data_IF_157854635858
#
_entry.id   IF_157854635858
#
_cell.length_a   1.000
_cell.length_b   1.000
_cell.length_c   1.000
_cell.angle_alpha   90.00
_cell.angle_beta   90.00
_cell.angle_gamma   90.00
#
_symmetry.space_group_name_H-M   'P 1'
#
loop_
_entity.id
_entity.type
_entity.pdbx_description
1 polymer ?
#
# COMPACT_ATOMS: atom_id res chain seq x y z
N UNK A 1 -1.88 -15.34 17.48
CA UNK A 1 -1.04 -16.58 18.73
C UNK A 1 0.39 -16.15 18.83
N UNK A 2 0.54 -16.45 20.34
CA UNK A 2 1.61 -15.78 20.61
C UNK A 2 2.63 -17.27 21.09
N UNK A 3 3.73 -17.60 20.62
CA UNK A 3 4.21 -18.43 21.04
C UNK A 3 3.60 -20.12 21.03
N UNK A 4 3.61 -20.43 19.89
CA UNK A 4 2.64 -21.72 19.39
C UNK A 4 1.26 -21.30 19.89
N UNK A 5 1.07 -20.65 21.16
CA UNK A 5 -0.64 -20.83 21.60
C UNK A 5 -1.61 -20.01 21.10
N UNK A 6 -2.84 -20.31 20.58
CA UNK A 6 -3.78 -18.99 19.97
C UNK A 6 -4.34 -18.16 21.17
N UNK A 7 -4.16 -17.06 21.44
CA UNK A 7 -4.74 -16.34 22.21
C UNK A 7 -6.06 -15.64 21.56
N UNK A 8 -6.35 -15.52 20.52
CA UNK A 8 -7.72 -15.70 20.02
C UNK A 8 -8.06 -15.66 18.51
N UNK A 9 -9.41 -16.01 18.11
CA UNK A 9 -9.69 -16.23 16.62
C UNK A 9 -11.06 -15.26 16.39
N UNK A 10 -10.78 -14.25 15.87
CA UNK A 10 -12.47 -13.67 14.88
C UNK A 10 -12.99 -13.84 13.92
N UNK A 11 -14.16 -13.72 13.40
CA UNK A 11 -15.10 -14.59 12.14
C UNK A 11 -16.14 -13.73 12.16
N UNK A 12 -16.56 -13.07 11.03
CA UNK A 12 -18.09 -12.38 11.14
C UNK A 12 -18.00 -11.89 9.68
N UNK A 13 -19.54 -11.48 9.81
CA UNK A 13 -20.06 -11.48 7.75
C UNK A 13 -20.41 -9.82 8.67
N UNK A 14 -20.50 -9.00 7.53
CA UNK A 14 -20.80 -7.79 7.55
C UNK A 14 -21.46 -7.52 5.65
N UNK A 15 -22.76 -7.46 5.92
CA UNK A 15 -23.53 -6.98 4.30
C UNK A 15 -23.74 -5.31 4.88
N UNK A 16 -24.63 -4.99 3.78
CA UNK A 16 -24.75 -3.69 3.63
C UNK A 16 -24.87 -3.09 2.29
N UNK A 17 -25.73 -1.65 2.14
CA UNK A 17 -25.40 -0.75 0.55
C UNK A 17 -24.92 0.33 0.74
N UNK A 18 -23.87 0.97 0.08
CA UNK A 18 -24.25 2.24 -0.11
C UNK A 18 -24.59 2.93 -1.51
N UNK A 19 -25.33 4.26 -1.14
CA UNK A 19 -26.20 4.53 -2.15
C UNK A 19 -25.27 6.54 -2.47
N UNK A 20 -24.80 6.57 -3.42
CA UNK A 20 -24.47 7.46 -4.00
C UNK A 20 -24.74 8.73 -5.38
N UNK A 21 -25.30 9.32 -4.97
CA UNK A 21 -26.01 10.11 -6.07
C UNK A 21 -25.43 11.29 -6.16
N UNK A 22 -25.01 12.14 -7.53
CA UNK A 22 -24.71 12.62 -8.11
C UNK A 22 -25.54 14.20 -8.58
N UNK A 23 -25.39 15.01 -8.03
CA UNK A 23 -25.94 16.30 -8.93
C UNK A 23 -24.73 17.41 -9.44
N UNK A 24 -24.18 17.30 -10.29
CA UNK A 24 -23.10 18.16 -11.40
C UNK A 24 -22.22 17.93 -10.94
N UNK A 25 -21.20 18.66 -9.92
CA UNK A 25 -20.20 18.54 -9.38
C UNK A 25 -20.22 18.21 -7.48
N UNK A 26 -21.16 18.24 -7.09
CA UNK A 26 -21.50 17.78 -5.86
C UNK A 26 -22.17 16.06 -5.60
N UNK A 27 -21.86 15.32 -4.33
CA UNK A 27 -23.04 14.36 -4.49
C UNK A 27 -23.26 14.25 -2.69
N UNK A 28 -24.24 13.31 -2.68
CA UNK A 28 -24.44 13.18 -1.21
C UNK A 28 -24.08 11.49 -1.30
N UNK A 29 -23.98 10.83 0.10
CA UNK A 29 -23.46 9.38 0.33
C UNK A 29 -24.34 9.14 1.31
N UNK A 30 -24.80 8.13 1.13
CA UNK A 30 -25.93 7.36 2.66
C UNK A 30 -25.28 5.57 2.16
N UNK A 31 -25.36 5.71 3.85
CA UNK A 31 -25.40 3.52 3.64
C UNK A 31 -26.33 3.48 4.81
N UNK A 32 -26.67 1.76 4.45
CA UNK A 32 -27.57 1.40 5.27
C UNK A 32 -27.16 -0.62 5.42
N UNK A 33 -27.22 -1.07 6.75
CA UNK A 33 -27.32 -2.95 6.88
C UNK A 33 -29.01 -3.32 6.79
N UNK A 34 -29.58 -2.41 6.38
CA UNK A 34 -30.80 -2.37 5.89
C UNK A 34 -31.35 -2.87 4.79
N UNK A 35 -31.85 -4.34 4.50
CA UNK A 35 -31.69 -4.59 3.06
C UNK A 35 -33.71 -4.59 2.86
N UNK A 36 -34.69 -4.56 3.37
CA UNK A 36 -35.90 -4.55 3.30
C UNK A 36 -36.34 -3.38 2.47
N UNK A 37 -37.20 -4.03 1.05
CA UNK A 37 -37.15 -3.46 -0.41
C UNK A 37 -38.11 -1.67 -0.14
N UNK A 38 -38.92 -1.74 1.12
CA UNK A 38 -39.81 -0.68 1.14
C UNK A 38 -38.93 0.16 2.54
N UNK A 39 -37.85 0.03 3.06
CA UNK A 39 -36.56 0.67 3.50
C UNK A 39 -35.79 1.54 2.73
N UNK A 40 -35.36 0.31 1.43
CA UNK A 40 -34.33 0.55 1.04
C UNK A 40 -35.13 2.09 -0.07
N UNK A 41 -35.85 2.45 -0.43
CA UNK A 41 -36.51 3.09 -0.96
C UNK A 41 -37.08 4.26 -0.45
N UNK A 42 -37.19 4.41 0.83
CA UNK A 42 -37.38 5.55 1.75
C UNK A 42 -36.16 5.68 2.32
N UNK A 43 -34.98 5.45 2.18
CA UNK A 43 -33.48 5.48 2.17
C UNK A 43 -33.15 6.78 1.08
N UNK A 44 -33.69 6.21 0.07
CA UNK A 44 -32.85 6.40 -1.50
C UNK A 44 -33.64 8.02 -1.30
N UNK A 45 -34.73 7.54 -1.50
CA UNK A 45 -35.69 9.11 -1.15
C UNK A 45 -34.95 10.23 -0.24
N UNK A 46 -35.27 9.64 1.45
CA UNK A 46 -34.55 10.48 1.76
C UNK A 46 -32.70 11.06 1.56
N UNK A 47 -32.33 9.65 0.98
CA UNK A 47 -30.79 10.68 0.10
C UNK A 47 -31.16 11.58 -0.96
N UNK A 48 -31.91 11.36 -1.18
CA UNK A 48 -32.46 12.47 -2.80
C UNK A 48 -33.06 14.05 -2.33
N UNK A 49 -33.67 13.74 -1.53
CA UNK A 49 -34.36 15.08 -0.89
C UNK A 49 -32.95 15.40 -0.35
N UNK A 50 -32.67 15.39 0.07
CA UNK A 50 -31.16 16.08 0.62
C UNK A 50 -30.36 17.05 -0.13
N UNK A 51 -30.43 16.82 -1.27
CA UNK A 51 -29.98 17.63 -2.69
C UNK A 51 -31.14 18.67 -2.62
N UNK A 52 -32.28 18.87 -2.49
CA UNK A 52 -32.62 19.86 -2.61
C UNK A 52 -33.55 20.18 -3.98
N UNK A 53 -33.54 19.03 -4.80
CA UNK A 53 -34.28 18.97 -5.90
C UNK A 53 -35.21 17.95 -5.99
N UNK A 54 -36.57 18.52 -6.70
CA UNK A 54 -37.35 17.22 -7.31
C UNK A 54 -36.71 16.41 -8.52
N UNK A 55 -35.68 15.10 -8.26
CA UNK A 55 -35.74 14.30 -9.44
C UNK A 55 -36.44 13.61 -10.25
N UNK A 56 -36.42 13.51 -11.28
CA UNK A 56 -37.20 13.19 -12.55
C UNK A 56 -36.91 11.68 -12.39
N UNK A 57 -37.83 11.07 -12.39
CA UNK A 57 -38.13 9.69 -12.46
C UNK A 57 -37.79 9.24 -13.70
N UNK A 58 -36.73 8.33 -13.73
CA UNK A 58 -36.00 7.98 -15.00
C UNK A 58 -35.96 6.39 -14.94
N UNK A 59 -36.86 5.96 -15.84
CA UNK A 59 -36.54 4.40 -16.00
C UNK A 59 -35.14 3.86 -16.29
N UNK A 60 -34.32 3.15 -15.31
CA UNK A 60 -33.32 2.17 -16.11
C UNK A 60 -33.34 1.07 -16.12
N UNK A 61 -33.10 0.45 -17.16
CA UNK A 61 -32.62 -1.03 -17.63
C UNK A 61 -31.15 -1.40 -16.98
N UNK A 62 -31.01 -2.26 -15.94
CA UNK A 62 -29.92 -2.59 -15.21
C UNK A 62 -29.38 -4.16 -16.68
N UNK A 63 -28.44 -3.67 -17.23
CA UNK A 63 -27.52 -4.61 -17.63
C UNK A 63 -26.15 -5.35 -17.11
N UNK A 64 -26.50 -6.36 -16.88
CA UNK A 64 -25.41 -7.64 -16.30
C UNK A 64 -24.06 -7.26 -17.05
N UNK A 65 -23.13 -6.92 -17.18
CA UNK A 65 -21.51 -6.84 -17.13
C UNK A 65 -20.86 -7.64 -16.68
N UNK A 66 -20.92 -8.91 -18.04
CA UNK A 66 -20.22 -10.26 -17.35
C UNK A 66 -18.38 -10.15 -17.94
N UNK A 67 -17.61 -10.86 -16.99
CA UNK A 67 -16.45 -10.96 -17.31
C UNK A 67 -15.26 -11.82 -17.10
N UNK A 68 -13.99 -11.95 -17.73
CA UNK A 68 -13.72 -13.61 -16.81
C UNK A 68 -12.41 -12.87 -15.71
N UNK A 69 -12.49 -13.60 -14.79
CA UNK A 69 -11.99 -13.08 -13.60
C UNK A 69 -9.95 -13.29 -13.58
N UNK A 70 -9.54 -12.17 -13.10
CA UNK A 70 -7.86 -12.08 -13.64
C UNK A 70 -7.30 -12.63 -12.16
N UNK A 71 -7.95 -12.96 -11.06
CA UNK A 71 -7.52 -13.78 -10.44
C UNK A 71 -8.12 -14.71 -9.93
N UNK A 72 -6.91 -16.00 -10.03
CA UNK A 72 -7.28 -16.98 -9.80
C UNK A 72 -7.52 -17.08 -8.72
N UNK A 73 -8.11 -18.10 -7.62
CA UNK A 73 -8.48 -18.50 -6.39
C UNK A 73 -8.64 -20.36 -6.98
N UNK A 74 -7.84 -20.74 -6.29
CA UNK A 74 -7.60 -21.99 -6.04
C UNK A 74 -8.29 -22.95 -5.04
N UNK A 75 -7.82 -22.26 -3.51
CA UNK A 75 -8.17 -22.98 -2.30
C UNK A 75 -8.70 -21.74 -1.72
N UNK A 76 -10.16 -21.36 -1.28
CA UNK A 76 -10.77 -20.35 -1.01
C UNK A 76 -10.73 -21.06 0.74
N UNK A 77 -9.86 -19.73 1.09
CA UNK A 77 -9.86 -19.76 2.93
C UNK A 77 -10.50 -20.01 4.11
N UNK A 78 -12.04 -19.55 3.32
CA UNK A 78 -13.28 -19.82 4.32
C UNK A 78 -13.68 -21.28 4.00
N UNK A 79 -12.99 -21.75 2.73
CA UNK A 79 -13.16 -23.32 2.87
C UNK A 79 -12.61 -24.31 3.53
N UNK A 80 -11.03 -23.88 4.11
CA UNK A 80 -10.25 -24.20 5.07
C UNK A 80 -10.46 -24.11 6.34
N UNK A 81 -10.39 -25.42 6.93
CA UNK A 81 -10.54 -25.64 8.90
C UNK A 81 -9.66 -24.66 9.27
N UNK A 82 -9.90 -24.47 10.70
CA UNK A 82 -9.43 -23.27 11.36
C UNK A 82 -8.16 -24.14 11.99
N UNK A 83 -8.14 -25.02 12.18
CA UNK A 83 -6.91 -26.10 12.65
C UNK A 83 -5.65 -26.30 11.81
N UNK A 84 -6.59 -26.31 9.89
CA UNK A 84 -4.75 -26.51 8.69
C UNK A 84 -4.78 -24.98 8.93
N UNK A 85 -5.29 -24.04 9.20
CA UNK A 85 -4.99 -22.50 9.49
C UNK A 85 -3.82 -22.16 10.38
N UNK A 86 -3.94 -23.06 11.98
CA UNK A 86 -3.44 -22.78 13.05
C UNK A 86 -2.03 -23.41 12.81
N UNK A 87 -2.20 -24.81 11.76
CA UNK A 87 -0.87 -25.20 11.80
C UNK A 87 0.02 -24.55 10.68
N UNK A 88 -0.26 -23.70 9.70
CA UNK A 88 0.59 -22.69 9.24
C UNK A 88 0.95 -21.49 10.29
N UNK A 89 0.09 -21.27 10.61
CA UNK A 89 0.75 -19.87 12.09
C UNK A 89 1.75 -21.01 13.26
N UNK A 90 1.55 -22.25 13.33
CA UNK A 90 2.32 -22.43 14.26
C UNK A 90 3.75 -22.76 13.73
N UNK A 91 4.24 -23.17 12.17
CA UNK A 91 4.97 -23.35 11.48
C UNK A 91 6.06 -22.38 11.20
N UNK A 92 5.23 -21.09 11.41
CA UNK A 92 5.37 -19.52 11.21
C UNK A 92 6.27 -19.57 12.01
N UNK A 93 5.56 -19.58 13.52
CA UNK A 93 5.88 -18.92 14.82
C UNK A 93 7.24 -20.06 15.19
N UNK A 94 7.26 -21.45 15.08
CA UNK A 94 8.45 -22.58 15.37
C UNK A 94 9.84 -22.26 14.37
N UNK A 95 9.40 -21.54 13.40
CA UNK A 95 10.24 -21.43 12.76
C UNK A 95 11.57 -20.28 13.29
N UNK A 96 10.39 -19.13 13.51
CA UNK A 96 10.79 -17.64 14.15
C UNK A 96 11.75 -18.16 15.93
N UNK A 97 11.17 -19.07 16.87
CA UNK A 97 11.37 -19.23 17.58
C UNK A 97 12.89 -19.67 17.89
N UNK A 98 12.91 -20.95 16.74
CA UNK A 98 14.28 -21.60 16.40
C UNK A 98 15.36 -21.23 15.92
N UNK A 99 15.10 -20.13 15.08
CA UNK A 99 15.58 -18.97 14.63
C UNK A 99 17.32 -19.17 15.22
N UNK A 100 16.61 -18.12 16.94
CA UNK A 100 17.92 -18.41 17.57
C UNK A 100 17.73 -18.03 19.35
N UNK A 101 18.32 -18.53 19.75
CA UNK A 101 18.21 -18.47 21.31
C UNK A 101 17.87 -17.40 21.90
N UNK A 102 18.27 -16.21 21.35
CA UNK A 102 17.60 -15.01 21.86
C UNK A 102 16.43 -14.33 21.39
N UNK A 103 15.36 -15.12 20.24
CA UNK A 103 14.54 -15.07 20.25
C UNK A 103 13.06 -15.45 21.78
N UNK A 104 12.99 -14.52 22.23
CA UNK A 104 11.78 -14.41 23.26
C UNK A 104 10.62 -14.96 22.88
N UNK A 105 10.41 -14.10 21.67
CA UNK A 105 8.68 -13.84 21.51
C UNK A 105 8.46 -14.44 19.83
N UNK A 106 7.55 -14.81 19.66
CA UNK A 106 6.79 -15.03 18.27
C UNK A 106 5.26 -14.32 18.11
N UNK A 107 4.88 -13.37 18.02
CA UNK A 107 3.98 -13.65 17.35
C UNK A 107 3.13 -13.16 15.70
N UNK A 108 2.41 -14.30 15.92
CA UNK A 108 1.84 -14.34 14.73
C UNK A 108 0.32 -14.47 14.36
N UNK A 109 -0.11 -13.14 13.47
CA UNK A 109 -1.19 -12.95 13.08
C UNK A 109 -1.71 -13.43 11.40
N UNK A 110 -3.06 -14.01 11.56
CA UNK A 110 -3.49 -14.65 10.36
C UNK A 110 -4.49 -14.03 9.64
N UNK A 111 -5.16 -13.56 8.34
CA UNK A 111 -6.27 -12.92 8.25
C UNK A 111 -6.35 -13.52 6.69
N UNK A 112 -7.73 -13.81 6.55
CA UNK A 112 -8.24 -13.82 5.40
C UNK A 112 -9.65 -13.01 5.43
N UNK A 113 -9.62 -12.67 4.02
CA UNK A 113 -11.46 -11.57 3.63
C UNK A 113 -11.66 -12.10 2.68
N UNK A 114 -12.92 -12.28 2.53
CA UNK A 114 -14.03 -12.51 1.29
C UNK A 114 -15.15 -11.27 0.81
N UNK A 115 -14.92 -10.65 0.15
CA UNK A 115 -15.73 -9.60 -0.69
C UNK A 115 -16.51 -9.75 -1.60
N UNK A 116 -17.56 -9.76 -1.52
CA UNK A 116 -18.40 -10.24 -2.38
C UNK A 116 -18.94 -8.35 -2.98
N UNK A 117 -18.89 -7.72 -4.25
CA UNK A 117 -18.99 -6.73 -4.64
C UNK A 117 -20.63 -6.58 -5.57
N UNK A 118 -21.63 -6.03 -5.66
CA UNK A 118 -22.54 -5.88 -6.24
C UNK A 118 -22.40 -3.62 -6.84
N UNK A 119 -22.06 -3.79 -7.77
CA UNK A 119 -22.48 -2.28 -8.39
C UNK A 119 -23.16 -2.04 -9.53
N UNK A 120 -24.14 -0.88 -9.42
CA UNK A 120 -24.97 -0.42 -9.93
C UNK A 120 -25.59 0.73 -10.28
N UNK A 121 -25.37 1.30 -11.55
CA UNK A 121 -25.48 2.88 -11.36
C UNK A 121 -26.59 3.42 -12.73
N UNK A 122 -27.19 4.32 -12.69
CA UNK A 122 -28.05 5.23 -13.72
C UNK A 122 -27.91 5.39 -14.78
N UNK A 123 -26.72 4.84 -15.19
CA UNK A 123 -26.81 4.59 -16.89
C UNK A 123 -26.98 3.28 -16.94
N UNK A 124 -27.42 2.25 -16.20
CA UNK A 124 -27.97 1.06 -16.23
C UNK A 124 -26.67 -0.09 -16.20
N UNK A 125 -25.46 -0.09 -15.60
CA UNK A 125 -24.59 -0.57 -15.46
C UNK A 125 -25.02 -1.52 -14.26
N UNK A 126 -24.66 -3.13 -14.70
CA UNK A 126 -24.68 -3.98 -13.41
C UNK A 126 -23.54 -4.61 -13.07
N UNK A 127 -22.46 -4.58 -11.88
CA UNK A 127 -21.46 -5.13 -12.41
C UNK A 127 -21.19 -6.22 -11.20
N UNK A 128 -20.67 -7.23 -10.65
CA UNK A 128 -20.30 -8.47 -9.88
C UNK A 128 -18.63 -8.73 -9.74
N UNK A 129 -18.60 -8.64 -8.57
CA UNK A 129 -16.87 -8.80 -8.49
C UNK A 129 -17.10 -9.94 -6.90
N UNK A 130 -15.62 -10.79 -7.14
CA UNK A 130 -15.67 -11.23 -5.61
C UNK A 130 -13.71 -11.53 -5.53
N UNK A 131 -13.59 -10.48 -4.51
CA UNK A 131 -12.35 -10.46 -3.57
C UNK A 131 -11.84 -10.70 -2.75
N UNK A 132 -10.95 -12.07 -2.79
CA UNK A 132 -10.45 -12.90 -1.35
C UNK A 132 -8.79 -12.28 -1.61
N UNK A 133 -8.67 -12.50 -0.31
CA UNK A 133 -7.07 -12.18 0.25
C UNK A 133 -6.68 -12.86 0.72
N UNK A 134 -5.79 -13.28 1.38
CA UNK A 134 -5.22 -13.79 2.16
C UNK A 134 -3.64 -13.30 2.87
N UNK A 135 -3.22 -13.51 4.35
CA UNK A 135 -2.15 -12.52 4.79
C UNK A 135 -1.44 -13.13 5.79
N UNK A 136 -0.16 -13.47 6.36
CA UNK A 136 0.04 -13.75 7.48
C UNK A 136 1.42 -12.46 7.90
N UNK A 137 1.35 -11.90 9.22
CA UNK A 137 2.21 -10.94 9.59
C UNK A 137 2.71 -11.73 11.04
N UNK A 138 3.95 -12.09 11.08
CA UNK A 138 5.18 -12.76 11.52
C UNK A 138 5.67 -11.36 12.74
N UNK A 139 5.84 -11.41 14.05
CA UNK A 139 6.72 -10.23 14.65
C UNK A 139 7.56 -11.19 15.83
N UNK A 140 8.94 -11.09 15.57
CA UNK A 140 9.59 -12.05 16.52
C UNK A 140 10.47 -10.76 17.59
N UNK A 141 10.60 -10.86 18.27
CA UNK A 141 11.40 -10.10 19.53
C UNK A 141 12.45 -10.99 19.82
N UNK A 142 13.89 -10.43 19.53
CA UNK A 142 15.26 -10.72 20.32
C UNK A 142 15.54 -9.97 21.52
N UNK A 143 16.14 -10.45 22.25
CA UNK A 143 16.63 -10.19 23.45
C UNK A 143 17.82 -10.80 24.17
N UNK A 144 18.60 -9.54 24.49
CA UNK A 144 20.19 -10.04 24.94
C UNK A 144 20.43 -9.01 26.79
N UNK A 145 19.55 -9.43 27.65
CA UNK A 145 19.83 -8.57 28.66
C UNK A 145 19.21 -7.45 28.35
N UNK A 146 19.75 -6.23 28.58
CA UNK A 146 18.87 -5.18 28.50
C UNK A 146 18.54 -4.73 26.56
N UNK A 147 18.85 -5.11 25.90
CA UNK A 147 18.76 -4.93 24.33
C UNK A 147 17.63 -5.92 24.04
N UNK A 148 16.76 -4.96 23.26
CA UNK A 148 15.46 -5.68 22.80
C UNK A 148 15.18 -4.94 21.55
N UNK A 149 15.34 -5.87 20.50
CA UNK A 149 14.65 -5.29 19.47
C UNK A 149 13.67 -6.30 18.74
N UNK A 150 12.92 -5.33 18.03
CA UNK A 150 11.83 -6.25 17.17
C UNK A 150 11.99 -6.31 15.51
N UNK A 151 12.11 -7.90 14.89
CA UNK A 151 12.02 -7.70 13.46
C UNK A 151 10.14 -8.30 13.04
N UNK A 152 9.77 -8.04 11.89
CA UNK A 152 9.02 -8.40 11.00
C UNK A 152 8.51 -8.50 9.69
N UNK A 153 7.86 -9.83 9.17
CA UNK A 153 7.66 -9.98 7.76
C UNK A 153 6.36 -10.07 7.87
N UNK A 154 5.91 -9.65 7.12
CA UNK A 154 3.81 -9.91 6.87
C UNK A 154 3.60 -9.59 5.08
N UNK A 155 4.10 -10.70 4.36
CA UNK A 155 3.60 -11.05 3.02
C UNK A 155 1.54 -11.56 2.81
N UNK A 156 1.28 -11.13 1.78
CA UNK A 156 -0.10 -11.47 1.40
C UNK A 156 -0.41 -11.12 0.00
N UNK A 157 -1.37 -11.48 0.04
CA UNK A 157 -1.84 -11.31 -1.49
C UNK A 157 -3.13 -11.75 -1.83
N UNK A 158 -3.68 -10.93 -3.02
CA UNK A 158 -5.07 -11.62 -3.77
C UNK A 158 -5.29 -12.88 -3.56
N UNK A 159 -5.23 -13.92 -3.01
CA UNK A 159 -4.64 -15.26 -3.46
C UNK A 159 -5.90 -16.06 -2.42
N UNK A 160 -6.06 -17.17 -2.65
CA UNK A 160 -5.83 -18.30 -1.75
C UNK A 160 -5.20 -18.66 -0.81
N UNK A 161 -6.05 -19.98 0.09
CA UNK A 161 -4.27 -20.59 0.74
C UNK A 161 -3.23 -21.05 0.03
N UNK A 162 -3.41 -21.58 -1.59
CA UNK A 162 -2.34 -21.32 -2.27
C UNK A 162 -1.24 -20.72 -2.16
N UNK A 163 -1.41 -19.21 -1.76
CA UNK A 163 -0.20 -17.97 -1.10
C UNK A 163 0.76 -18.99 -0.30
N UNK A 164 0.56 -19.87 0.52
CA UNK A 164 1.26 -20.14 1.42
C UNK A 164 2.07 -21.20 0.69
N UNK A 165 2.15 -21.83 -0.67
CA UNK A 165 2.82 -22.98 -0.99
C UNK A 165 4.14 -22.19 -1.53
N UNK A 166 3.87 -20.50 -2.60
CA UNK A 166 5.11 -19.65 -2.39
C UNK A 166 5.61 -18.78 -1.37
N UNK A 167 4.82 -18.34 -0.38
CA UNK A 167 5.65 -17.72 1.08
C UNK A 167 5.14 -18.60 1.76
N UNK A 168 6.01 -19.87 2.52
CA UNK A 168 6.11 -20.50 2.94
C UNK A 168 6.16 -20.12 4.52
N UNK A 169 5.64 -20.38 5.37
CA UNK A 169 5.46 -19.75 6.72
C UNK A 169 6.47 -19.58 7.42
N UNK A 170 7.16 -21.04 7.15
CA UNK A 170 8.91 -20.99 8.20
C UNK A 170 9.50 -19.91 7.51
N UNK A 171 9.18 -19.78 6.17
CA UNK A 171 10.20 -18.35 5.98
C UNK A 171 9.94 -16.78 6.20
N UNK A 172 8.52 -17.08 6.35
CA UNK A 172 8.16 -15.37 6.56
C UNK A 172 8.76 -15.57 8.55
N UNK A 173 8.61 -16.55 9.40
CA UNK A 173 8.87 -16.95 10.67
C UNK A 173 10.85 -16.45 10.71
N UNK A 174 11.07 -17.19 9.84
CA UNK A 174 12.81 -17.15 9.44
C UNK A 174 12.96 -15.15 9.16
N UNK A 175 12.00 -14.91 8.50
CA UNK A 175 13.06 -13.36 8.24
C UNK A 175 12.66 -12.55 9.38
N UNK A 176 11.91 -12.76 10.16
CA UNK A 176 10.80 -11.58 11.02
C UNK A 176 11.95 -12.16 12.22
N UNK A 177 12.37 -13.35 12.53
CA UNK A 177 13.65 -13.37 13.43
C UNK A 177 14.72 -12.82 13.24
N UNK A 178 15.45 -13.14 11.94
CA UNK A 178 16.44 -12.48 10.82
C UNK A 178 16.77 -10.95 11.54
N UNK A 179 15.73 -10.14 11.28
CA UNK A 179 15.74 -9.08 11.14
C UNK A 179 15.99 -8.77 12.74
N UNK A 180 15.27 -8.93 13.49
CA UNK A 180 15.21 -9.13 14.88
C UNK A 180 16.69 -9.00 15.72
N UNK A 181 17.12 -10.25 15.09
CA UNK A 181 18.77 -10.48 15.56
C UNK A 181 19.53 -9.45 15.49
N UNK A 182 19.70 -9.05 13.77
CA UNK A 182 20.64 -8.45 12.88
C UNK A 182 20.18 -6.84 13.59
N UNK A 183 18.90 -6.36 14.26
CA UNK A 183 18.93 -4.90 14.84
C UNK A 183 19.05 -5.38 16.41
N UNK A 184 19.73 -6.08 16.97
CA UNK A 184 19.64 -5.92 18.45
C UNK A 184 21.20 -5.57 18.48
N UNK A 185 21.83 -5.99 17.75
CA UNK A 185 23.58 -5.60 18.00
C UNK A 185 23.71 -4.44 16.76
N UNK A 186 22.54 -3.88 16.77
CA UNK A 186 22.51 -2.46 15.40
C UNK A 186 23.29 -1.49 16.48
N UNK A 187 24.24 -0.52 15.85
CA UNK A 187 24.63 0.85 15.88
C UNK A 187 23.78 2.01 15.85
N UNK A 188 23.25 3.17 17.13
CA UNK A 188 22.44 4.07 16.79
C UNK A 188 23.30 4.51 15.31
N UNK A 189 22.12 4.74 14.36
CA UNK A 189 21.98 5.52 13.47
C UNK A 189 22.85 6.86 13.43
N UNK A 190 23.60 7.34 12.57
CA UNK A 190 24.31 9.18 12.70
C UNK A 190 23.35 9.97 11.95
N UNK A 191 22.89 10.70 12.43
CA UNK A 191 22.13 12.25 11.42
C UNK A 191 23.07 12.83 10.46
N UNK A 192 22.60 13.25 9.52
CA UNK A 192 23.24 14.31 8.98
C UNK A 192 22.18 14.07 7.61
N UNK A 193 22.86 15.21 6.49
CA UNK A 193 22.87 14.96 5.29
C UNK A 193 23.45 14.03 4.41
N UNK A 194 22.70 13.30 3.79
CA UNK A 194 24.02 11.98 3.24
C UNK A 194 22.77 11.09 1.94
N UNK A 195 23.88 10.70 0.69
CA UNK A 195 23.21 10.00 -0.04
C UNK A 195 22.36 8.39 0.44
N UNK A 196 21.47 8.42 0.52
CA UNK A 196 20.10 7.14 0.70
C UNK A 196 20.15 6.15 -0.23
N UNK A 197 20.43 5.12 -0.47
CA UNK A 197 19.96 3.84 -1.09
C UNK A 197 19.00 3.42 -0.61
N UNK A 198 17.27 3.31 -1.15
CA UNK A 198 16.40 2.50 -0.84
C UNK A 198 16.16 1.65 -0.95
N UNK A 199 16.28 0.44 -0.91
CA UNK A 199 15.71 -1.07 -1.36
C UNK A 199 14.32 -1.30 -2.14
N UNK A 200 14.56 -2.42 -2.71
CA UNK A 200 13.43 -2.62 -3.63
C UNK A 200 12.10 -2.66 -2.66
N UNK A 201 11.14 -2.91 -3.22
CA UNK A 201 9.46 -3.61 -2.22
C UNK A 201 9.23 -2.58 -1.67
N UNK A 202 9.13 -2.97 -0.08
CA UNK A 202 8.52 -2.14 0.45
C UNK A 202 8.71 -0.56 0.86
N UNK A 203 10.70 -0.24 -0.38
CA UNK A 203 10.48 1.14 -0.09
C UNK A 203 9.80 1.87 -0.77
N UNK A 204 8.65 1.88 -2.05
CA UNK A 204 8.61 2.31 -2.93
C UNK A 204 7.14 3.06 -1.69
N UNK A 205 6.98 2.62 -0.19
CA UNK A 205 6.44 3.62 0.43
C UNK A 205 6.21 5.06 0.84
N UNK A 206 7.64 5.22 0.25
CA UNK A 206 7.92 6.61 0.10
C UNK A 206 7.15 7.22 -0.93
N UNK A 207 7.45 6.73 -2.15
CA UNK A 207 6.66 7.35 -3.47
C UNK A 207 4.97 7.29 -3.37
N UNK A 208 4.68 6.28 -2.61
CA UNK A 208 2.81 6.28 -2.74
C UNK A 208 2.78 7.45 -1.25
N UNK A 209 3.21 7.47 -0.58
CA UNK A 209 2.83 8.30 0.72
C UNK A 209 3.31 9.58 -0.14
N UNK A 210 4.64 10.46 -0.42
CA UNK A 210 4.66 11.52 -0.89
C UNK A 210 4.63 11.82 -2.19
N UNK A 211 4.27 11.18 -2.54
CA UNK A 211 3.79 11.62 -4.85
C UNK A 211 2.55 11.01 -4.38
N UNK A 212 2.10 9.67 -4.28
CA UNK A 212 0.82 9.03 -4.69
C UNK A 212 -0.07 9.27 -4.31
N UNK A 213 -0.28 10.08 -2.77
CA UNK A 213 -1.43 10.65 -2.46
C UNK A 213 -1.74 11.74 -3.25
N UNK A 214 -0.86 12.60 -3.33
CA UNK A 214 -0.88 13.80 -4.20
C UNK A 214 -1.10 13.86 -5.39
N UNK A 215 -1.11 12.68 -6.09
CA UNK A 215 -1.77 12.30 -7.20
C UNK A 215 -3.67 12.08 -7.33
N UNK A 216 -3.88 12.19 -6.43
CA UNK A 216 -5.28 11.43 -5.91
C UNK A 216 -6.10 12.73 -6.46
N UNK A 217 -7.39 12.50 -7.71
CA UNK A 217 -7.87 13.73 -7.86
C UNK A 217 -8.59 14.18 -7.13
N UNK A 218 -8.79 13.93 -5.39
CA UNK A 218 -9.73 14.77 -4.76
C UNK A 218 -8.84 15.91 -4.25
N UNK A 219 -7.58 15.49 -3.98
CA UNK A 219 -6.80 16.74 -3.61
C UNK A 219 -6.70 17.92 -5.04
N UNK A 220 -6.05 17.40 -5.69
CA UNK A 220 -5.82 18.06 -7.08
C UNK A 220 -7.28 18.97 -7.88
N UNK A 221 -8.11 18.50 -7.81
CA UNK A 221 -9.44 19.07 -7.59
C UNK A 221 -9.60 20.50 -6.81
N UNK A 222 -9.34 20.06 -5.84
CA UNK A 222 -9.40 21.26 -4.68
C UNK A 222 -8.43 21.89 -4.50
N UNK A 223 -7.52 22.01 -5.91
CA UNK A 223 -5.94 22.54 -5.16
C UNK A 223 -5.52 22.03 -4.16
N UNK A 224 -5.33 21.41 -3.34
CA UNK A 224 -4.83 20.77 -2.03
C UNK A 224 -3.52 19.95 -2.60
N UNK A 225 -3.27 19.66 -3.70
CA UNK A 225 -1.89 18.98 -4.00
C UNK A 225 -1.10 19.71 -4.50
N UNK A 226 0.16 19.56 -4.27
CA UNK A 226 1.38 20.30 -4.86
C UNK A 226 1.75 19.86 -6.25
N UNK A 227 1.33 18.78 -6.81
CA UNK A 227 1.03 18.77 -8.17
C UNK A 227 -0.20 19.48 -8.97
N UNK A 228 -1.22 19.75 -8.12
CA UNK A 228 -2.47 20.17 -8.96
C UNK A 228 -1.81 21.48 -10.20
N UNK A 229 -2.47 21.44 -11.58
CA UNK A 229 -2.18 22.15 -12.51
C UNK A 229 -0.78 21.55 -13.11
N UNK A 230 -0.05 20.36 -12.50
CA UNK A 230 1.53 19.76 -13.04
C UNK A 230 1.70 19.07 -14.18
N UNK A 231 0.19 18.70 -14.86
CA UNK A 231 0.05 17.82 -16.40
C UNK A 231 1.37 18.43 -17.57
N UNK A 232 2.17 17.06 -17.70
CA UNK A 232 2.99 17.71 -18.66
C UNK A 232 4.00 18.15 -18.48
N UNK A 233 4.37 18.62 -16.87
CA UNK A 233 5.33 19.60 -16.31
C UNK A 233 6.58 18.25 -16.05
N UNK A 234 7.32 18.53 -15.64
CA UNK A 234 8.68 17.95 -14.91
C UNK A 234 8.36 17.82 -13.23
N UNK A 235 8.05 16.62 -12.45
CA UNK A 235 7.94 16.58 -11.23
C UNK A 235 9.04 15.50 -10.50
N UNK A 236 10.05 14.77 -11.46
CA UNK A 236 10.54 13.89 -11.03
C UNK A 236 12.12 13.85 -11.84
N UNK A 237 13.01 13.76 -11.50
CA UNK A 237 14.35 13.26 -12.01
C UNK A 237 13.84 12.33 -13.60
N UNK A 238 14.68 12.21 -14.74
CA UNK A 238 14.38 11.83 -15.91
C UNK A 238 14.45 10.04 -15.78
N UNK A 239 15.15 9.55 -14.75
CA UNK A 239 15.28 8.28 -14.66
C UNK A 239 13.95 7.60 -13.99
N UNK A 240 12.96 8.77 -13.75
CA UNK A 240 12.04 8.51 -12.63
C UNK A 240 10.74 7.77 -13.78
N UNK A 241 10.24 6.59 -13.92
CA UNK A 241 8.71 6.34 -14.23
C UNK A 241 8.07 5.51 -13.67
N UNK A 242 6.91 5.82 -12.98
CA UNK A 242 6.16 5.77 -12.44
C UNK A 242 4.42 5.38 -12.43
N UNK A 243 3.86 4.06 -12.12
CA UNK A 243 2.59 3.89 -12.75
C UNK A 243 1.59 3.03 -11.49
N UNK A 244 0.41 2.90 -11.26
CA UNK A 244 -0.35 2.89 -10.81
C UNK A 244 -1.36 1.78 -11.71
N UNK A 245 -0.75 0.42 -10.80
CA UNK A 245 -1.69 -0.86 -12.27
C UNK A 245 -2.15 -2.00 -11.14
N UNK A 246 -4.07 -1.72 -11.47
CA UNK A 246 -4.79 -2.40 -10.47
C UNK A 246 -5.06 -3.92 -11.54
N UNK A 247 -4.43 -4.29 -12.52
CA UNK A 247 -4.28 -5.61 -13.18
C UNK A 247 -3.52 -6.72 -13.01
N UNK A 248 -2.29 -6.19 -12.29
CA UNK A 248 -1.58 -7.83 -11.92
C UNK A 248 -2.47 -8.53 -11.18
N UNK A 249 -2.51 -9.64 -11.74
CA UNK A 249 -3.00 -10.63 -11.22
C UNK A 249 -2.53 -11.32 -10.14
N UNK A 250 -3.63 -11.18 -8.85
CA UNK A 250 -3.30 -11.95 -7.50
C UNK A 250 -2.80 -10.90 -7.06
N UNK A 251 -2.21 -9.59 -6.79
CA UNK A 251 -1.69 -8.77 -6.36
C UNK A 251 -2.59 -8.08 -5.09
N UNK A 252 -1.85 -7.63 -4.33
CA UNK A 252 -2.68 -7.40 -2.73
C UNK A 252 -3.78 -6.10 -3.23
N UNK A 253 -3.50 -5.26 -4.08
CA UNK A 253 -3.73 -4.10 -3.99
C UNK A 253 -4.95 -4.05 -5.61
N UNK A 254 -4.74 -5.31 -6.00
CA UNK A 254 -5.67 -5.57 -7.42
C UNK A 254 -7.12 -6.21 -7.30
N UNK A 255 -7.63 -5.62 -8.13
CA UNK A 255 -9.03 -6.41 -8.47
C UNK A 255 -9.63 -6.06 -10.08
N UNK A 256 -10.35 -6.73 -9.85
CA UNK A 256 -11.07 -6.60 -11.77
C UNK A 256 -11.78 -5.23 -11.51
N UNK A 257 -12.14 -4.78 -10.77
CA UNK A 257 -13.17 -3.63 -11.07
C UNK A 257 -12.81 -2.51 -9.77
N UNK A 258 -12.82 -1.41 -10.13
CA UNK A 258 -13.27 -0.61 -9.18
C UNK A 258 -14.66 -0.19 -8.44
N UNK A 259 -14.06 0.52 -7.35
CA UNK A 259 -15.54 0.39 -6.58
C UNK A 259 -16.90 1.72 -7.09
N UNK A 260 -16.37 2.06 -8.28
CA UNK A 260 -18.13 2.76 -9.09
C UNK A 260 -17.68 1.42 -10.30
N UNK A 261 -17.49 0.15 -10.28
CA UNK A 261 -17.82 -0.64 -11.60
C UNK A 261 -16.75 -0.29 -12.71
N UNK A 262 -15.53 0.18 -12.47
CA UNK A 262 -14.69 0.22 -14.33
C UNK A 262 -14.12 -0.73 -14.07
N UNK A 263 -13.52 -1.17 -15.51
CA UNK A 263 -12.50 -2.28 -15.23
C UNK A 263 -10.98 -1.60 -14.55
N UNK A 264 -10.16 -2.49 -13.66
CA UNK A 264 -9.32 -1.67 -13.23
C UNK A 264 -8.33 -1.40 -14.51
N UNK A 265 -7.06 -0.85 -14.91
CA UNK A 265 -6.14 -0.55 -15.40
C UNK A 265 -4.86 -0.09 -15.17
N UNK A 266 -3.61 -0.29 -16.01
CA UNK A 266 -2.61 0.40 -16.02
C UNK A 266 -2.69 1.85 -16.06
N UNK A 267 -2.02 2.97 -15.34
CA UNK A 267 -2.05 4.36 -15.14
C UNK A 267 -0.56 4.87 -15.05
N UNK A 268 -0.14 5.25 -16.44
CA UNK A 268 1.45 5.85 -15.82
C UNK A 268 0.89 7.15 -15.66
N UNK A 269 1.61 7.47 -14.38
CA UNK A 269 1.68 8.39 -13.35
C UNK A 269 2.28 9.45 -13.80
N UNK A 270 3.61 8.98 -14.36
CA UNK A 270 5.01 9.67 -14.01
C UNK A 270 5.94 8.87 -15.31
N UNK A 271 6.21 9.75 -16.62
CA UNK A 271 7.32 9.06 -17.54
C UNK A 271 8.20 9.90 -17.71
N UNK A 272 9.52 9.04 -17.17
CA UNK A 272 10.70 9.97 -17.74
C UNK A 272 10.42 11.51 -16.80
N UNK A 273 10.26 11.29 -15.60
CA UNK A 273 10.23 12.64 -14.79
C UNK A 273 9.29 13.53 -14.83
N UNK A 274 8.05 13.26 -15.58
CA UNK A 274 7.25 14.09 -16.79
C UNK A 274 5.82 13.59 -15.84
N UNK A 275 5.13 14.67 -15.44
CA UNK A 275 4.13 14.45 -14.61
C UNK A 275 2.87 13.71 -16.28
N UNK A 276 2.38 12.75 -16.11
CA UNK A 276 0.98 12.33 -17.22
C UNK A 276 0.09 11.51 -16.92
N UNK A 277 -0.57 11.89 -15.33
CA UNK A 277 -1.79 11.68 -15.14
C UNK A 277 -2.15 11.54 -13.91
N UNK A 278 -3.55 12.07 -13.14
CA UNK A 278 -3.57 11.69 -11.65
C UNK A 278 -4.28 10.19 -11.84
N UNK A 279 -4.75 9.89 -10.71
CA UNK A 279 -6.00 8.52 -10.57
C UNK A 279 -7.25 9.35 -9.78
N UNK A 280 -8.05 9.08 -10.71
CA UNK A 280 -9.23 9.86 -10.98
C UNK A 280 -9.99 9.16 -10.65
N UNK A 281 -11.01 8.97 -10.34
CA UNK A 281 -12.82 8.95 -9.79
C UNK A 281 -13.93 9.54 -10.34
N UNK A 282 -14.91 9.28 -10.92
CA UNK A 282 -16.04 9.32 -10.92
C UNK A 282 -16.10 11.27 -11.16
N UNK A 283 -16.44 11.68 -9.77
CA UNK A 283 -16.25 13.20 -9.39
C UNK A 283 -15.41 13.97 -10.23
N UNK A 284 -14.54 13.42 -9.15
CA UNK A 284 -13.27 14.49 -9.08
C UNK A 284 -12.67 14.65 -10.87
N UNK A 285 -13.43 13.24 -11.64
CA UNK A 285 -12.79 14.06 -12.91
C UNK A 285 -13.43 14.79 -13.66
N UNK A 286 -15.43 14.72 -13.41
CA UNK A 286 -15.84 15.91 -13.90
C UNK A 286 -15.68 16.93 -13.34
N UNK A 287 -14.82 17.62 -12.06
CA UNK A 287 -13.93 18.40 -11.67
C UNK A 287 -13.04 19.00 -12.69
N UNK A 288 -12.02 17.95 -12.89
CA UNK A 288 -10.96 18.22 -13.59
C UNK A 288 -10.91 18.08 -15.14
N UNK A 289 -12.41 17.64 -15.60
CA UNK A 289 -12.10 17.32 -17.36
C UNK A 289 -11.54 16.16 -17.94
N UNK A 290 -11.47 15.70 -16.93
CA UNK A 290 -10.49 13.95 -17.16
C UNK A 290 -11.29 12.67 -16.78
N UNK A 291 -11.37 11.81 -17.86
CA UNK A 291 -11.65 10.65 -17.82
C UNK A 291 -11.24 9.73 -16.60
N UNK A 292 -12.29 8.88 -15.83
CA UNK A 292 -11.49 8.04 -15.00
C UNK A 292 -10.66 6.96 -15.39
N UNK A 293 -9.71 7.13 -14.18
CA UNK A 293 -8.72 5.95 -14.13
C UNK A 293 -9.06 4.63 -13.66
N UNK A 294 -9.95 4.58 -13.07
CA UNK A 294 -10.78 3.15 -12.59
C UNK A 294 -9.87 2.86 -11.28
N UNK A 295 -9.86 4.20 -10.43
CA UNK A 295 -8.75 4.56 -9.23
C UNK A 295 -9.87 4.38 -7.98
N UNK A 296 -11.23 4.25 -8.32
CA UNK A 296 -12.29 4.59 -6.93
C UNK A 296 -12.11 3.83 -6.26
N UNK A 297 -11.75 4.05 -4.75
CA UNK A 297 -11.96 3.02 -3.91
C UNK A 297 -12.76 2.85 -2.54
N UNK A 298 -12.92 2.28 -1.73
CA UNK A 298 -13.72 2.23 -0.91
C UNK A 298 -13.26 1.34 0.36
N UNK A 299 -13.28 0.89 1.82
CA UNK A 299 -12.90 -0.18 2.72
C UNK A 299 -14.42 -1.13 2.38
N UNK A 300 -15.56 -0.16 2.33
CA UNK A 300 -17.01 -1.45 2.48
C UNK A 300 -17.85 -0.19 1.98
N UNK A 301 -18.91 -0.79 2.16
CA UNK A 301 -19.92 0.08 1.80
C UNK A 301 -20.57 1.24 2.71
N UNK A 302 -19.95 1.26 3.85
CA UNK A 302 -20.30 2.36 5.02
C UNK A 302 -19.55 3.65 4.43
N UNK A 303 -18.64 3.32 3.56
CA UNK A 303 -17.46 4.42 3.19
C UNK A 303 -17.88 5.15 1.73
N UNK A 304 -17.77 6.64 1.25
CA UNK A 304 -17.70 7.05 0.10
C UNK A 304 -16.85 6.78 -0.70
N UNK A 305 -17.05 6.15 -2.06
CA UNK A 305 -15.88 5.83 -2.65
C UNK A 305 -14.86 7.30 -3.10
N UNK A 306 -13.38 7.36 -3.24
CA UNK A 306 -12.29 8.16 -3.81
C UNK A 306 -11.94 8.16 -4.58
N UNK A 307 -10.93 8.68 -5.14
CA UNK A 307 -9.65 8.28 -6.34
C UNK A 307 -8.51 7.75 -4.98
N UNK A 308 -8.01 6.38 -5.43
CA UNK A 308 -6.84 5.84 -4.24
C UNK A 308 -6.46 5.36 -5.11
N UNK A 309 -5.08 4.97 -4.52
CA UNK A 309 -3.91 4.07 -5.38
C UNK A 309 -4.13 2.55 -5.21
N UNK A 310 -4.09 2.09 -6.12
CA UNK A 310 -3.95 0.16 -6.37
C UNK A 310 -2.79 -0.78 -6.20
N UNK A 311 -1.98 -0.96 -6.97
CA UNK A 311 -0.30 -1.41 -7.05
C UNK A 311 0.70 -0.16 -7.49
N UNK A 312 0.70 0.64 -6.73
CA UNK A 312 1.57 1.85 -7.03
C UNK A 312 3.18 1.78 -7.12
N UNK A 313 3.89 1.72 -8.19
CA UNK A 313 5.97 1.54 -7.97
C UNK A 313 6.27 2.42 -9.20
N UNK A 314 7.58 2.38 -8.79
CA UNK A 314 8.15 2.97 -10.16
C UNK A 314 8.69 1.72 -10.64
N UNK A 315 9.08 2.00 -11.64
CA UNK A 315 9.22 0.93 -13.09
C UNK A 315 11.20 0.88 -12.86
N UNK A 316 11.59 -0.77 -13.29
CA UNK A 316 12.78 -0.63 -13.53
C UNK A 316 13.51 0.08 -14.21
N UNK A 317 14.64 0.50 -13.61
CA UNK A 317 15.55 1.65 -14.54
C UNK A 317 16.88 0.81 -15.00
N UNK A 318 18.13 1.07 -15.03
CA UNK A 318 18.94 0.00 -16.17
C UNK A 318 20.17 0.05 -15.19
N UNK A 319 20.19 0.92 -14.12
CA UNK A 319 21.37 0.95 -13.05
C UNK A 319 21.28 -0.58 -12.00
N UNK A 320 22.72 -1.35 -11.80
CA UNK A 320 22.72 -2.33 -11.16
C UNK A 320 22.50 -1.57 -9.22
N UNK A 321 21.77 -2.65 -8.13
CA UNK A 321 22.11 -2.13 -6.87
C UNK A 321 23.41 -1.81 -6.56
N UNK A 322 24.08 -3.25 -6.83
CA UNK A 322 25.86 -3.40 -5.97
C UNK A 322 27.27 -2.19 -6.72
N UNK A 323 26.78 -1.46 -8.01
CA UNK A 323 27.27 -0.19 -8.83
C UNK A 323 26.74 0.71 -8.17
N UNK A 324 25.43 1.11 -7.87
CA UNK A 324 24.94 2.14 -6.93
C UNK A 324 25.74 2.10 -5.42
N UNK A 325 26.05 1.30 -4.78
CA UNK A 325 26.68 0.95 -3.28
C UNK A 325 27.99 1.54 -3.52
N UNK A 326 28.65 0.80 -4.33
CA UNK A 326 30.61 0.98 -4.79
C UNK A 326 30.56 1.94 -5.21
N UNK A 327 29.49 3.43 -6.09
CA UNK A 327 29.95 4.54 -6.13
C UNK A 327 29.78 5.94 -4.92
N UNK A 328 29.02 4.88 -4.30
CA UNK A 328 28.60 5.75 -2.58
C UNK A 328 29.80 5.76 -1.91
N UNK A 329 30.49 6.81 -1.40
CA UNK A 329 31.57 6.74 -0.99
C UNK A 329 31.30 6.47 0.68
N UNK A 330 30.23 7.56 1.20
CA UNK A 330 29.28 7.35 2.11
C UNK A 330 27.62 7.54 2.37
N UNK A 331 27.33 6.98 3.11
CA UNK A 331 25.84 7.17 3.09
C UNK A 331 24.92 5.98 3.51
N UNK A 332 23.83 6.05 3.60
CA UNK A 332 22.52 5.09 4.50
C UNK A 332 22.17 3.55 3.45
N UNK A 333 22.34 2.48 3.59
CA UNK A 333 21.54 1.94 2.78
C UNK A 333 20.24 1.44 3.69
N UNK A 334 18.79 1.46 3.40
CA UNK A 334 17.90 1.59 3.97
C UNK A 334 16.93 0.43 3.41
N UNK A 335 17.20 -0.88 4.05
CA UNK A 335 16.73 -2.11 3.61
C UNK A 335 15.68 -2.60 3.50
N UNK A 336 14.49 -2.00 5.04
CA UNK A 336 14.06 -2.36 4.86
C UNK A 336 12.96 -1.04 5.75
N UNK A 337 11.74 -0.84 5.16
CA UNK A 337 11.07 0.60 5.57
C UNK A 337 10.04 0.08 6.75
N UNK A 338 9.70 0.97 7.66
CA UNK A 338 8.87 1.11 8.34
C UNK A 338 7.34 2.12 7.67
N UNK A 339 7.12 2.00 9.17
CA UNK A 339 5.81 3.22 8.84
C UNK A 339 6.29 4.49 8.43
N UNK A 340 5.54 5.26 8.38
CA UNK A 340 5.42 6.92 8.54
C UNK A 340 4.61 7.85 8.34
N UNK A 341 4.61 8.93 8.23
CA UNK A 341 3.64 10.13 8.06
C UNK A 341 4.44 11.17 6.83
N UNK A 342 3.08 11.27 6.50
CA UNK A 342 3.19 12.74 5.20
C UNK A 342 1.74 13.84 5.75
N UNK A 343 2.75 15.17 5.37
CA UNK A 343 1.68 15.84 5.67
C UNK A 343 0.99 16.66 4.08
N UNK A 344 -0.19 16.98 4.23
CA UNK A 344 -0.84 18.02 2.82
C UNK A 344 0.47 18.97 2.21
N UNK A 345 1.58 19.09 2.96
CA UNK A 345 2.94 19.84 2.15
C UNK A 345 3.79 19.02 1.09
N UNK A 346 3.15 17.86 1.39
CA UNK A 346 3.90 16.53 1.20
C UNK A 346 5.52 15.98 2.03
N UNK A 347 5.76 16.98 3.00
CA UNK A 347 6.57 16.82 3.94
C UNK A 347 6.37 15.31 4.79
N UNK A 348 7.53 14.99 4.51
CA UNK A 348 7.30 13.23 5.16
C UNK A 348 8.57 12.64 6.43
N UNK A 349 8.24 11.85 6.85
CA UNK A 349 8.92 11.41 8.17
C UNK A 349 8.99 9.62 8.22
N UNK A 350 9.18 8.94 7.90
CA UNK A 350 9.86 7.53 7.12
C UNK A 350 10.75 6.41 8.42
N UNK A 351 10.24 6.23 9.26
CA UNK A 351 11.30 5.31 10.08
C UNK A 351 11.81 4.02 9.02
N UNK A 352 13.10 3.63 9.03
CA UNK A 352 14.04 2.11 8.57
C UNK A 352 14.07 1.38 9.51
N UNK A 353 13.30 0.40 9.21
CA UNK A 353 13.30 -0.87 9.96
C UNK A 353 14.73 -1.25 10.12
N UNK A 354 15.41 -1.41 8.94
CA UNK A 354 16.53 -2.19 8.74
C UNK A 354 17.53 -1.34 7.95
N UNK A 355 18.39 -1.03 8.66
CA UNK A 355 19.55 0.01 7.77
C UNK A 355 20.71 -0.58 8.00
N UNK A 356 21.86 0.08 7.02
CA UNK A 356 23.48 -0.12 7.26
C UNK A 356 23.95 0.82 7.05
N UNK A 357 24.97 1.39 7.32
CA UNK A 357 25.82 2.22 6.29
C UNK A 357 26.58 1.88 5.61
N UNK A 358 27.02 2.49 4.24
CA UNK A 358 27.69 2.59 3.82
C UNK A 358 28.58 3.50 3.37
N UNK A 359 30.18 2.34 3.23
CA UNK A 359 31.93 2.79 3.76
C UNK A 359 32.25 3.14 2.56
N UNK A 360 33.06 3.62 1.57
CA UNK A 360 34.09 3.54 1.06
C UNK A 360 33.40 2.53 -0.35
N UNK A 361 32.56 2.55 -0.73
CA UNK A 361 31.37 1.85 -1.49
C UNK A 361 31.13 0.19 -1.33
N UNK A 362 31.14 0.40 0.09
CA UNK A 362 30.25 -1.01 0.73
C UNK A 362 29.67 -0.99 1.65
N UNK A 363 28.22 -2.05 2.13
CA UNK A 363 27.62 -2.15 3.14
C UNK A 363 28.59 -2.69 4.06
N UNK A 364 28.50 -2.00 5.42
CA UNK A 364 29.59 -1.86 6.88
C UNK A 364 28.48 -2.27 7.49
N UNK A 365 28.38 -1.54 8.59
CA UNK A 365 27.49 -1.76 9.70
C UNK A 365 26.28 -1.27 10.31
N UNK A 366 25.64 -2.54 10.59
CA UNK A 366 23.87 -2.28 10.92
C UNK A 366 24.06 -1.10 11.80
N UNK A 367 22.39 -0.16 11.52
CA UNK A 367 22.23 0.55 12.25
C UNK A 367 20.81 0.70 12.97
N UNK A 368 20.38 1.34 13.61
CA UNK A 368 19.15 1.31 14.26
C UNK A 368 18.85 2.77 14.54
N UNK A 369 17.30 3.29 14.61
CA UNK A 369 16.40 4.65 14.51
C UNK A 369 17.10 5.62 13.66
N UNK A 370 17.66 5.38 12.68
CA UNK A 370 17.22 6.09 11.19
C UNK A 370 15.96 6.72 10.95
N UNK A 371 15.82 7.68 10.50
CA UNK A 371 14.60 8.23 9.88
C UNK A 371 15.19 8.67 8.39
N UNK A 372 13.79 8.84 7.79
CA UNK A 372 14.68 9.47 6.57
C UNK A 372 13.34 10.90 6.27
N UNK A 373 13.86 11.87 6.05
CA UNK A 373 13.07 13.24 6.06
C UNK A 373 13.40 14.07 5.48
N UNK A 374 12.10 14.14 4.64
CA UNK A 374 12.27 15.12 3.25
C UNK A 374 10.50 15.60 2.56
N UNK A 375 10.96 16.32 1.72
CA UNK A 375 9.25 16.19 1.08
C UNK A 375 9.36 15.61 -0.16
N UNK A 376 8.51 15.82 -0.57
CA UNK A 376 8.08 14.44 -1.82
C UNK A 376 8.53 15.14 -3.08
N UNK A 377 8.50 16.32 -3.59
CA UNK A 377 8.57 16.53 -4.55
C UNK A 377 9.78 17.11 -4.57
N UNK A 378 10.69 17.29 -3.76
CA UNK A 378 12.09 17.51 -3.85
C UNK A 378 12.66 16.06 -3.99
N UNK A 379 12.57 15.28 -3.25
CA UNK A 379 12.91 14.16 -2.92
C UNK A 379 13.38 13.05 -4.79
N UNK A 380 12.01 13.09 -4.95
CA UNK A 380 11.75 12.25 -6.48
C UNK A 380 12.78 13.66 -7.49
N UNK A 381 13.12 14.51 -7.78
CA UNK A 381 14.24 15.69 -8.07
C UNK A 381 15.74 14.90 -8.03
N UNK A 382 15.75 14.67 -6.62
CA UNK A 382 17.30 14.13 -6.16
C UNK A 382 17.36 12.64 -6.63
N UNK A 383 16.60 11.73 -7.21
CA UNK A 383 16.36 10.19 -7.69
C UNK A 383 17.20 10.33 -8.51
N UNK A 384 18.82 10.34 -8.26
CA UNK A 384 19.73 9.77 -9.39
C UNK A 384 20.32 8.58 -10.12
N UNK A 385 20.08 7.37 -9.10
CA UNK A 385 20.22 6.13 -9.68
C UNK A 385 18.51 5.14 -9.77
N UNK A 386 18.31 4.30 -10.21
CA UNK A 386 17.01 3.27 -10.60
C UNK A 386 17.89 1.98 -11.13
N UNK A 387 17.53 1.34 -10.16
CA UNK A 387 17.86 -0.20 -10.57
C UNK A 387 16.83 -1.07 -11.42
N UNK A 388 17.55 -2.22 -11.94
CA UNK A 388 16.63 -3.09 -12.81
C UNK A 388 16.03 -4.13 -11.57
N UNK A 389 15.74 -4.46 -10.32
CA UNK A 389 14.94 -5.25 -9.80
C UNK A 389 14.03 -4.83 -8.30
N UNK A 390 12.96 -4.14 -9.74
CA UNK A 390 11.44 -3.99 -9.42
C UNK A 390 11.24 -5.40 -8.11
N UNK A 391 10.74 -5.02 -7.25
CA UNK A 391 9.63 -5.78 -6.07
C UNK A 391 8.75 -4.91 -5.87
N UNK A 392 7.80 -5.57 -4.89
CA UNK A 392 6.17 -4.63 -4.61
C UNK A 392 6.17 -5.28 -3.10
N UNK A 393 5.79 -4.98 -1.99
CA UNK A 393 5.16 -5.10 -0.95
C UNK A 393 4.02 -4.55 -0.23
N UNK A 394 3.11 -5.39 0.03
CA UNK A 394 1.76 -5.40 0.31
C UNK A 394 2.09 -3.80 1.87
N UNK A 395 0.78 -3.56 1.44
CA UNK A 395 0.55 -1.94 3.12
C UNK A 395 -1.23 -1.85 2.87
N UNK A 396 -1.42 -1.27 3.52
CA UNK A 396 -2.87 -0.80 4.28
C UNK A 396 -2.88 0.94 4.45
N UNK A 397 -3.33 0.92 3.42
CA UNK A 397 -3.18 2.78 3.22
C UNK A 397 -5.24 3.43 3.15
N UNK A 398 -4.80 3.82 4.34
CA UNK A 398 -6.39 4.92 5.22
C UNK A 398 -6.24 6.40 4.52
N UNK A 399 -7.63 6.13 4.10
CA UNK A 399 -8.19 7.90 4.11
C UNK A 399 -9.41 7.58 4.19
N UNK A 400 -9.75 8.66 3.68
CA UNK A 400 -11.63 9.07 4.09
C UNK A 400 -12.49 8.50 3.15
N UNK A 401 -11.96 6.99 2.30
CA UNK A 401 -13.06 5.97 2.12
C UNK A 401 -12.45 4.75 2.91
N UNK A 402 -11.85 5.03 3.79
CA UNK A 402 -11.41 4.08 5.36
C UNK A 402 -10.17 3.10 4.56
N UNK A 403 -9.66 2.22 5.62
CA UNK A 403 -8.31 1.58 4.86
C UNK A 403 -8.87 0.28 3.68
N UNK A 404 -7.50 0.64 3.06
CA UNK A 404 -7.77 -0.47 1.27
C UNK A 404 -6.67 -1.30 1.49
N UNK A 405 -6.72 -2.18 0.86
CA UNK A 405 -5.58 -3.01 0.34
C UNK A 405 -4.58 -2.34 -0.76
N UNK A 406 -3.26 -2.04 -0.62
CA UNK A 406 -2.33 -1.40 -1.66
C UNK A 406 -0.74 -1.78 -1.81
N UNK A 407 -0.65 -2.09 -2.79
CA UNK A 407 0.81 -2.51 -2.81
C UNK A 407 1.72 -1.02 -3.22
N UNK A 408 2.94 -1.32 -2.93
CA UNK A 408 4.08 -0.48 -2.76
C UNK A 408 4.72 -1.00 -3.65
N UNK A 409 5.59 -0.08 -4.27
CA UNK A 409 6.60 -0.90 -4.92
C UNK A 409 8.16 -0.24 -5.31
N UNK A 410 9.31 -0.54 -5.74
CA UNK A 410 10.04 0.07 -6.46
C UNK A 410 11.30 -0.71 -6.68
N UNK A 411 12.06 -0.39 -7.55
CA UNK A 411 13.35 -1.46 -7.72
C UNK A 411 14.43 -0.50 -6.19
N UNK A 412 15.45 -0.38 -6.20
CA UNK A 412 15.97 -0.41 -5.46
C UNK A 412 16.50 1.43 -5.81
N UNK A 413 16.85 2.55 -5.36
CA UNK A 413 16.78 3.98 -5.95
C UNK A 413 18.08 4.13 -5.18
N UNK A 414 18.44 5.11 -5.59
CA UNK A 414 19.89 6.42 -4.46
C UNK A 414 18.93 7.77 -4.71
N UNK A 415 19.00 8.24 -3.75
CA UNK A 415 18.72 9.60 -3.71
C UNK A 415 20.16 10.31 -3.16
N UNK A 416 20.27 10.52 -3.82
CA UNK A 416 21.75 11.54 -3.71
C UNK A 416 21.82 12.67 -2.80
N UNK A 417 20.63 13.08 -2.01
CA UNK A 417 20.96 13.90 -1.16
C UNK A 417 19.47 13.84 -0.06
N UNK A 418 19.48 13.48 1.08
CA UNK A 418 18.70 13.33 2.00
C UNK A 418 18.85 13.43 3.75
N UNK A 419 17.93 13.95 4.10
CA UNK A 419 18.21 14.44 5.09
C UNK A 419 18.04 12.83 6.27
N UNK A 420 18.63 12.60 6.66
CA UNK A 420 18.72 11.20 8.03
C UNK A 420 19.01 11.71 9.30
N UNK A 421 17.90 11.91 9.96
CA UNK A 421 17.47 11.29 10.97
C UNK A 421 17.89 10.93 12.19
N UNK A 422 18.62 10.61 13.45
CA UNK A 422 19.69 9.08 14.08
C UNK A 422 19.89 9.55 15.77
N UNK A 423 19.84 8.88 16.33
CA UNK A 423 20.25 8.97 17.35
C UNK A 423 21.75 9.19 18.12
N UNK A 424 22.64 9.55 17.32
CA UNK A 424 23.75 10.06 17.43
C UNK A 424 23.57 10.91 16.75
N UNK A 425 24.43 12.26 17.43
CA UNK A 425 24.59 13.68 16.96
C UNK A 425 26.33 13.23 16.01
N UNK A 426 25.27 13.88 14.30
CA UNK A 426 26.02 13.69 13.38
C UNK A 426 27.62 14.28 13.47
N UNK A 427 28.60 13.56 13.21
CA UNK A 427 30.15 13.95 12.75
C UNK A 427 29.55 15.04 11.70
N UNK A 428 30.10 16.28 11.89
CA UNK A 428 30.24 17.31 10.85
C UNK A 428 31.36 17.22 10.22
N UNK A 429 31.06 15.94 8.46
CA UNK A 429 32.38 16.22 7.57
C UNK A 429 32.54 17.18 7.37
N UNK A 430 33.25 17.96 7.43
CA UNK A 430 34.18 19.09 7.11
C UNK A 430 34.33 18.39 5.48
#
# INVERSE_FOLDING_TARGET
MLNDEVESTNSGIRCGLGLRIYHGLESVYGYTNDTDEKNLKEFAKKLADSLGEQGKHIPVQLKEITYENAHIIRRIPRETALKDKVALMRRASEAAQSYDSHITKAIVNYQDDEQHVAISNSEGKYIRDVRIRTRMAVSAVAQDGALRETGSCSPGGSEGMEFYDTYKPEDIGKEAARIAMTMLYAQPCPSGVMPVIIDNGFGGVIFHEACGHSLEARGVAKNQSNFAGKLGQRIASECVTAVDDGTIPNAWGSANIDDEGNFTRRTVLIEKGILKSYLVDTLNGRRLNMPSTASSRRQSYKYETTSRMTNTFLLNGTDQLEDMIKETSYGLYAKTMAGGSVQATGDFNFAVREAYLIEDGKITTPVKGATLIGNGSDTLLKIDRVAGNLARAQGMCGSSSGSIPTDVGQPAIRVSEMTVGGSKGGKEHA
#
